data_IF_236005987131
#
_entry.id   IF_236005987131
#
_cell.length_a   1.000
_cell.length_b   1.000
_cell.length_c   1.000
_cell.angle_alpha   90.00
_cell.angle_beta   90.00
_cell.angle_gamma   90.00
#
_symmetry.space_group_name_H-M   'P 1'
#
loop_
_entity.id
_entity.type
_entity.pdbx_description
1 polymer ?
#
# COMPACT_ATOMS: atom_id res chain seq x y z
N UNK A 1 -53.00 28.90 16.34
CA UNK A 1 -53.13 27.90 15.21
C UNK A 1 -52.92 28.01 13.86
N UNK A 2 -51.36 27.67 13.89
CA UNK A 2 -50.22 26.93 13.93
C UNK A 2 -49.30 27.54 12.83
N UNK A 3 -48.76 27.85 12.97
CA UNK A 3 -47.31 28.34 12.32
C UNK A 3 -46.23 27.27 11.93
N UNK A 4 -46.73 26.46 11.41
CA UNK A 4 -45.93 25.09 11.22
C UNK A 4 -44.56 25.50 10.10
N UNK A 5 -43.42 26.29 10.84
CA UNK A 5 -42.37 26.29 9.90
C UNK A 5 -41.58 24.66 10.10
N UNK A 6 -41.75 24.02 8.79
CA UNK A 6 -40.78 22.80 9.03
C UNK A 6 -39.07 23.17 9.04
N UNK A 7 -38.52 23.01 9.86
CA UNK A 7 -37.30 22.98 9.94
C UNK A 7 -36.54 22.61 9.05
N UNK A 8 -35.93 23.31 8.00
CA UNK A 8 -34.69 23.00 7.22
C UNK A 8 -33.74 21.94 7.92
N UNK A 9 -33.72 20.80 7.70
CA UNK A 9 -33.05 19.36 8.17
C UNK A 9 -31.34 19.96 7.29
N UNK A 10 -30.40 20.60 7.83
CA UNK A 10 -28.96 20.63 7.08
C UNK A 10 -28.88 19.33 6.59
N UNK A 11 -28.99 19.63 4.90
CA UNK A 11 -27.95 18.48 4.27
C UNK A 11 -26.45 18.18 4.94
N UNK A 12 -26.50 16.91 5.62
CA UNK A 12 -25.31 16.70 5.78
C UNK A 12 -23.81 17.20 4.80
N UNK A 13 -22.83 17.93 4.96
CA UNK A 13 -22.05 17.98 4.16
C UNK A 13 -21.06 17.29 3.50
N UNK A 14 -21.07 17.70 1.59
CA UNK A 14 -21.21 16.67 0.64
C UNK A 14 -19.47 16.52 0.84
N UNK A 15 -19.24 15.65 1.74
CA UNK A 15 -17.48 14.96 0.98
C UNK A 15 -16.64 15.73 0.52
N UNK A 16 -15.76 16.18 0.83
CA UNK A 16 -14.68 16.76 -0.20
C UNK A 16 -13.18 15.98 -0.65
N UNK A 17 -12.91 16.00 -1.61
CA UNK A 17 -12.00 14.91 -1.86
C UNK A 17 -11.05 16.27 -1.95
N UNK A 18 -9.41 15.21 -1.87
CA UNK A 18 -8.40 15.87 -1.44
C UNK A 18 -8.65 16.87 -0.48
N UNK A 19 -9.55 17.33 0.61
CA UNK A 19 -9.53 17.93 1.85
C UNK A 19 -8.13 17.37 2.17
N UNK A 20 -7.61 19.00 2.86
CA UNK A 20 -6.55 18.85 3.54
C UNK A 20 -6.57 18.08 4.79
N UNK A 21 -7.55 17.88 5.80
CA UNK A 21 -7.86 17.12 6.95
C UNK A 21 -7.62 15.60 6.40
N UNK A 22 -8.24 15.22 5.56
CA UNK A 22 -8.07 13.89 4.80
C UNK A 22 -6.85 13.49 4.97
N UNK A 23 -5.93 14.38 4.09
CA UNK A 23 -4.42 14.21 3.77
C UNK A 23 -3.74 14.38 5.08
N UNK A 24 -3.72 14.87 5.96
CA UNK A 24 -3.17 15.16 7.30
C UNK A 24 -3.19 13.81 7.80
N UNK A 25 -4.97 13.32 7.81
CA UNK A 25 -5.16 11.76 8.24
C UNK A 25 -4.26 10.83 7.71
N UNK A 26 -4.37 10.65 6.41
CA UNK A 26 -3.14 9.77 5.81
C UNK A 26 -1.82 9.90 6.03
N UNK A 27 -1.38 11.16 5.96
CA UNK A 27 0.24 11.40 6.35
C UNK A 27 0.51 10.56 7.91
N UNK A 28 -0.28 11.05 8.71
CA UNK A 28 -0.39 10.98 10.25
C UNK A 28 -0.36 8.98 10.34
N UNK A 29 -1.23 8.59 9.68
CA UNK A 29 -1.47 6.65 9.59
C UNK A 29 -0.14 6.13 8.77
N UNK A 30 0.33 6.48 7.78
CA UNK A 30 1.59 6.52 7.22
C UNK A 30 2.78 6.73 8.20
N UNK A 31 2.92 7.96 8.92
CA UNK A 31 4.41 7.92 10.15
C UNK A 31 3.89 6.81 11.20
N UNK A 32 2.19 6.53 11.74
CA UNK A 32 2.39 5.54 12.88
C UNK A 32 2.78 4.59 12.32
N UNK A 33 2.76 3.82 10.85
CA UNK A 33 2.95 2.46 10.64
C UNK A 33 4.42 2.51 9.84
N UNK A 34 5.40 3.38 9.91
CA UNK A 34 6.98 3.52 9.93
C UNK A 34 7.66 3.70 8.60
N UNK A 35 5.92 4.59 7.81
CA UNK A 35 6.88 5.10 6.42
C UNK A 35 6.84 6.51 6.58
N UNK A 36 8.53 6.86 7.16
CA UNK A 36 8.31 8.40 7.19
C UNK A 36 7.65 9.57 6.38
N UNK A 37 6.76 9.96 6.50
CA UNK A 37 6.26 10.89 5.39
C UNK A 37 6.00 12.21 5.96
N UNK A 38 6.79 13.39 4.69
CA UNK A 38 6.77 14.77 5.26
C UNK A 38 5.88 15.57 4.45
N UNK A 39 5.71 17.14 4.64
CA UNK A 39 5.11 17.67 3.86
C UNK A 39 6.33 18.42 3.17
N UNK A 40 6.52 18.58 2.22
CA UNK A 40 7.22 19.82 1.21
C UNK A 40 6.35 20.50 0.38
N UNK A 41 6.59 21.56 0.23
CA UNK A 41 6.17 22.66 -0.90
C UNK A 41 6.54 22.51 -2.18
N UNK A 42 5.73 22.10 -3.50
CA UNK A 42 6.57 21.38 -4.63
C UNK A 42 7.10 20.45 -4.92
N UNK A 43 6.80 19.23 -3.62
CA UNK A 43 6.94 17.74 -3.60
C UNK A 43 6.31 17.15 -5.31
N UNK A 44 6.98 16.81 -5.96
CA UNK A 44 6.73 15.72 -7.50
C UNK A 44 7.80 15.31 -7.74
N UNK A 45 7.67 13.60 -8.01
CA UNK A 45 8.81 12.77 -8.45
C UNK A 45 8.71 12.31 -9.94
N UNK A 46 8.24 10.64 -10.31
CA UNK A 46 7.63 10.17 -11.06
C UNK A 46 5.95 10.19 -10.89
N UNK A 47 5.24 10.78 -9.66
CA UNK A 47 4.01 11.37 -9.46
C UNK A 47 3.61 12.47 -9.21
N UNK A 48 2.94 13.12 -9.63
CA UNK A 48 2.50 14.41 -9.25
C UNK A 48 2.47 14.96 -7.87
N UNK A 49 2.67 16.03 -7.42
CA UNK A 49 2.56 16.31 -5.98
C UNK A 49 3.17 15.51 -4.48
N UNK A 50 4.18 14.05 -5.70
CA UNK A 50 4.23 13.08 -4.47
C UNK A 50 6.18 12.58 -4.70
N UNK A 51 6.63 12.62 -3.75
CA UNK A 51 8.08 11.99 -4.20
C UNK A 51 8.29 10.78 -3.41
N UNK A 52 8.90 9.59 -3.53
CA UNK A 52 10.31 8.85 -3.18
C UNK A 52 11.38 9.29 -2.37
N UNK A 53 12.14 9.43 -1.55
CA UNK A 53 13.24 9.66 -1.23
C UNK A 53 13.64 8.45 -0.45
N UNK A 54 14.74 8.12 -1.10
CA UNK A 54 15.68 6.48 -0.34
C UNK A 54 14.34 6.17 0.76
N UNK A 55 13.11 5.47 0.56
CA UNK A 55 12.39 5.17 1.31
C UNK A 55 11.59 5.92 2.12
N UNK A 56 11.30 7.36 2.18
CA UNK A 56 11.07 8.43 2.81
C UNK A 56 10.17 9.00 1.42
N UNK A 57 8.69 10.01 1.92
CA UNK A 57 8.00 10.19 1.38
C UNK A 57 8.02 11.58 1.60
N UNK A 58 8.15 12.51 0.70
CA UNK A 58 8.14 14.14 0.48
C UNK A 58 6.31 14.34 -0.28
N UNK A 59 5.78 15.21 0.49
CA UNK A 59 4.20 15.35 0.11
C UNK A 59 3.94 16.39 -0.23
N UNK A 60 3.43 17.28 -1.32
CA UNK A 60 2.71 18.51 -1.31
C UNK A 60 1.79 18.86 -1.23
N UNK A 61 1.71 20.16 -0.39
CA UNK A 61 0.17 20.01 0.26
C UNK A 61 -0.91 20.06 -0.58
N UNK A 62 -0.91 20.11 -1.79
CA UNK A 62 -1.77 19.90 -2.93
C UNK A 62 -2.24 18.52 -3.44
N UNK A 63 -0.88 17.32 -3.09
CA UNK A 63 -1.15 15.99 -3.79
C UNK A 63 -2.44 15.29 -3.25
N UNK A 64 -2.58 14.69 -4.48
CA UNK A 64 -3.79 13.68 -4.27
C UNK A 64 -3.66 12.61 -3.38
N UNK A 65 -5.08 12.28 -2.48
CA UNK A 65 -4.80 11.66 -1.46
C UNK A 65 -4.84 9.91 -2.19
N UNK A 66 -5.38 9.84 -3.82
CA UNK A 66 -4.97 9.04 -4.24
C UNK A 66 -3.29 8.49 -4.87
N UNK A 67 -2.73 9.36 -5.40
CA UNK A 67 -1.34 9.35 -5.17
C UNK A 67 -0.82 9.45 -4.36
N UNK A 68 -0.77 9.59 -3.11
CA UNK A 68 -0.46 9.29 -1.81
C UNK A 68 0.09 8.39 -1.16
N UNK A 69 -1.44 7.40 -1.51
CA UNK A 69 -1.70 6.43 -1.08
C UNK A 69 -1.06 4.89 -1.57
N UNK A 70 -0.91 5.35 -3.14
CA UNK A 70 -0.08 4.82 -4.22
C UNK A 70 1.13 4.65 -3.88
N UNK A 71 1.61 5.54 -3.82
CA UNK A 71 3.11 6.00 -3.26
C UNK A 71 3.40 5.20 -2.30
N UNK A 72 3.11 5.31 -1.45
CA UNK A 72 2.86 4.65 -0.13
C UNK A 72 2.66 3.36 -0.08
N UNK A 73 1.61 2.64 -1.07
CA UNK A 73 2.02 1.00 -1.32
C UNK A 73 3.35 0.59 -1.51
N UNK A 74 4.03 1.35 -2.67
CA UNK A 74 5.59 1.20 -2.95
C UNK A 74 6.26 0.85 -1.74
N UNK A 75 6.45 1.66 -0.83
CA UNK A 75 7.48 2.06 -0.04
C UNK A 75 6.80 0.77 1.00
N UNK A 76 4.95 0.31 1.37
CA UNK A 76 4.71 -0.69 2.43
C UNK A 76 5.25 -1.99 2.00
N UNK A 77 5.03 -2.16 0.68
CA UNK A 77 5.13 -3.73 0.41
C UNK A 77 6.54 -3.91 -0.38
N UNK A 78 7.60 -3.26 -0.28
CA UNK A 78 8.85 -3.25 -0.25
C UNK A 78 9.22 -3.44 1.27
N UNK A 79 10.38 -4.44 1.14
CA UNK A 79 10.84 -5.45 1.99
C UNK A 79 11.52 -3.80 2.95
N UNK A 80 11.80 -4.32 4.23
CA UNK A 80 12.27 -2.90 5.02
C UNK A 80 13.95 -2.81 4.46
N UNK A 81 14.18 -4.07 4.38
CA UNK A 81 15.71 -4.27 4.49
C UNK A 81 16.26 -3.04 3.03
N UNK A 82 15.01 -3.06 1.82
CA UNK A 82 15.78 -2.77 0.98
C UNK A 82 15.13 -1.55 0.59
N UNK A 83 13.84 -1.12 1.57
CA UNK A 83 13.15 0.00 1.03
C UNK A 83 14.07 1.96 0.99
N UNK A 84 15.50 1.61 1.58
CA UNK A 84 16.34 2.79 1.06
C UNK A 84 16.54 2.85 0.06
N UNK A 85 16.73 1.76 -0.95
CA UNK A 85 17.43 1.54 -2.48
C UNK A 85 15.79 2.24 -3.54
N UNK A 86 14.90 2.53 -2.91
CA UNK A 86 12.84 3.12 -3.22
C UNK A 86 13.79 4.74 -3.67
N UNK A 87 13.79 5.27 -4.97
CA UNK A 87 14.24 6.59 -4.90
C UNK A 87 13.79 7.20 -6.06
N UNK A 88 12.91 8.52 -5.98
CA UNK A 88 12.44 8.67 -7.67
C UNK A 88 11.34 7.72 -8.25
N UNK A 89 11.96 7.80 -9.77
CA UNK A 89 11.49 6.25 -9.99
C UNK A 89 11.99 5.20 -9.54
N UNK A 90 11.30 3.98 -9.37
CA UNK A 90 11.49 2.65 -8.70
C UNK A 90 12.12 2.14 -9.24
N UNK A 91 12.29 1.86 -10.81
CA UNK A 91 12.74 0.87 -11.80
C UNK A 91 14.37 0.78 -11.25
N UNK A 92 15.41 1.69 -10.84
CA UNK A 92 16.76 1.60 -10.30
C UNK A 92 16.40 0.85 -9.04
N UNK A 93 15.67 1.35 -8.34
CA UNK A 93 15.70 0.40 -6.81
C UNK A 93 15.24 -0.82 -6.70
N UNK A 94 14.29 -0.94 -7.57
CA UNK A 94 13.21 -2.41 -7.85
C UNK A 94 14.59 -3.52 -8.52
N UNK A 95 15.55 -3.17 -9.47
CA UNK A 95 16.60 -4.23 -10.31
C UNK A 95 17.45 -4.58 -9.12
N UNK A 96 17.83 -3.63 -8.33
CA UNK A 96 19.06 -3.72 -7.64
C UNK A 96 18.72 -4.90 -6.62
N UNK A 97 17.36 -4.65 -5.57
CA UNK A 97 16.63 -5.50 -5.25
C UNK A 97 16.45 -7.12 -5.64
N UNK A 98 16.24 -7.18 -6.69
CA UNK A 98 16.21 -8.22 -7.38
C UNK A 98 17.29 -9.11 -7.79
N UNK A 99 18.58 -8.06 -8.12
CA UNK A 99 19.78 -8.32 -8.17
C UNK A 99 20.26 -8.85 -7.12
N UNK A 100 19.67 -7.93 -5.75
CA UNK A 100 20.55 -8.74 -4.68
C UNK A 100 19.93 -10.05 -4.04
N UNK A 101 18.70 -10.37 -4.10
CA UNK A 101 18.45 -11.87 -3.61
C UNK A 101 18.65 -12.58 -4.92
N UNK A 102 18.51 -12.49 -6.27
CA UNK A 102 19.09 -13.55 -7.16
C UNK A 102 20.68 -14.00 -6.83
N UNK A 103 21.32 -13.39 -6.02
CA UNK A 103 22.56 -13.08 -5.79
C UNK A 103 22.26 -14.13 -4.59
N UNK A 104 21.44 -13.91 -3.85
CA UNK A 104 21.58 -14.95 -2.54
C UNK A 104 21.12 -16.30 -2.21
N UNK A 105 20.60 -17.03 -3.66
CA UNK A 105 19.90 -17.89 -4.36
C UNK A 105 19.55 -18.70 -3.54
N UNK A 106 18.06 -17.97 -2.87
CA UNK A 106 17.36 -18.34 -1.94
C UNK A 106 16.16 -19.18 -2.51
N UNK A 107 15.91 -19.96 -1.64
CA UNK A 107 14.90 -21.17 -2.31
C UNK A 107 13.55 -19.66 -3.19
N UNK A 108 12.56 -20.15 -4.01
CA UNK A 108 11.36 -19.56 -3.93
C UNK A 108 10.75 -19.23 -3.23
N UNK A 109 10.15 -20.03 -2.12
CA UNK A 109 9.10 -20.01 -1.14
C UNK A 109 10.22 -19.36 -0.04
N UNK A 110 10.64 -18.87 0.07
CA UNK A 110 11.61 -18.11 0.91
C UNK A 110 10.71 -16.83 0.90
N UNK A 111 10.44 -16.40 2.31
CA UNK A 111 9.77 -15.11 2.86
C UNK A 111 9.78 -14.19 2.05
N UNK A 112 11.05 -13.85 2.28
CA UNK A 112 11.62 -12.85 1.17
C UNK A 112 12.03 -12.95 -0.53
N UNK A 113 12.02 -14.17 -0.87
CA UNK A 113 12.35 -14.19 -2.19
C UNK A 113 10.48 -14.14 -2.66
N UNK A 114 9.39 -14.23 -1.98
CA UNK A 114 7.92 -14.23 -2.18
C UNK A 114 7.84 -12.65 -1.92
N UNK A 115 8.47 -12.19 -1.03
CA UNK A 115 8.09 -10.72 -0.87
C UNK A 115 8.27 -9.66 -1.81
N UNK A 116 9.23 -10.35 -2.22
CA UNK A 116 10.29 -9.24 -3.45
C UNK A 116 9.64 -9.54 -4.91
N UNK A 117 9.03 -10.45 -5.25
CA UNK A 117 8.19 -10.56 -6.59
C UNK A 117 6.98 -9.86 -6.15
N UNK A 118 6.34 -10.34 -5.19
CA UNK A 118 4.74 -9.55 -4.90
C UNK A 118 5.23 -7.85 -4.88
N UNK A 119 6.36 -7.34 -5.22
CA UNK A 119 6.99 -5.67 -5.10
C UNK A 119 6.67 -5.22 -6.29
N UNK A 120 4.73 -4.94 -6.50
CA UNK A 120 4.74 -4.18 -8.04
C UNK A 120 3.41 -3.24 -7.90
N UNK A 121 3.23 -2.70 -8.90
CA UNK A 121 2.23 -1.64 -8.95
C UNK A 121 0.80 -1.99 -8.51
N UNK A 122 0.83 -3.22 -8.67
CA UNK A 122 -0.78 -3.93 -8.29
C UNK A 122 -0.78 -4.18 -7.07
N UNK A 123 0.31 -5.05 -6.12
CA UNK A 123 0.21 -4.84 -4.66
C UNK A 123 0.06 -3.69 -4.34
N UNK A 124 0.80 -2.70 -5.00
CA UNK A 124 0.73 -1.17 -4.22
C UNK A 124 -0.41 -0.37 -4.32
N UNK A 125 -1.27 -0.91 -5.28
CA UNK A 125 -2.45 -0.33 -6.13
C UNK A 125 -3.85 -1.13 -4.80
N UNK A 126 -3.50 -2.41 -4.55
CA UNK A 126 -3.99 -3.36 -3.22
C UNK A 126 -4.30 -2.86 -2.19
N UNK A 127 -2.73 -2.26 -1.65
CA UNK A 127 -2.80 -1.59 -0.58
C UNK A 127 -3.48 -0.43 -0.25
N UNK A 128 -2.91 0.44 -1.36
CA UNK A 128 -3.51 1.77 -1.20
C UNK A 128 -5.16 1.93 -1.00
N UNK A 129 -5.97 0.44 -1.62
CA UNK A 129 -7.05 0.70 -1.43
C UNK A 129 -7.71 -0.02 0.37
N UNK A 130 -6.50 -0.48 0.33
CA UNK A 130 -6.71 -1.29 2.20
C UNK A 130 -6.76 -0.19 2.82
N UNK A 131 -5.58 0.41 2.86
CA UNK A 131 -5.11 1.92 3.54
C UNK A 131 -6.28 3.01 3.67
N UNK A 132 -7.06 3.36 2.16
CA UNK A 132 -7.81 3.97 2.41
C UNK A 132 -9.06 3.51 3.10
N UNK A 133 -9.48 2.35 2.90
CA UNK A 133 -10.61 1.64 3.26
C UNK A 133 -10.64 1.76 5.07
N UNK A 134 -9.34 1.28 5.57
CA UNK A 134 -8.95 1.44 7.50
C UNK A 134 -9.30 3.20 7.64
N UNK A 135 -8.72 4.25 6.89
CA UNK A 135 -8.85 5.83 6.80
C UNK A 135 -10.58 5.96 6.66
N UNK A 136 -11.32 5.10 6.22
CA UNK A 136 -12.64 5.10 5.80
C UNK A 136 -13.02 6.22 4.60
N UNK A 137 -12.54 6.38 3.79
CA UNK A 137 -12.27 6.92 2.69
C UNK A 137 -13.18 6.43 1.91
N UNK A 138 -13.73 7.25 0.79
CA UNK A 138 -14.52 7.31 -0.25
C UNK A 138 -14.17 6.89 -1.18
N UNK A 139 -14.13 5.24 -2.22
CA UNK A 139 -13.85 4.74 -3.17
C UNK A 139 -13.11 5.49 -4.02
N UNK A 140 -13.61 6.81 -4.46
CA UNK A 140 -13.36 7.28 -5.27
C UNK A 140 -12.14 8.86 -5.16
N UNK A 141 -11.64 8.61 -3.75
CA UNK A 141 -10.90 9.23 -3.64
C UNK A 141 -9.25 8.30 -3.61
N UNK A 142 -9.70 7.15 -2.97
CA UNK A 142 -8.36 6.08 -2.91
C UNK A 142 -7.93 5.69 -4.28
N UNK A 143 -8.75 5.56 -5.62
CA UNK A 143 -8.59 4.94 -7.03
C UNK A 143 -9.48 5.74 -7.99
N UNK A 144 -8.99 6.89 -8.62
CA UNK A 144 -9.84 7.82 -9.58
C UNK A 144 -9.60 7.22 -10.44
N UNK A 145 -10.84 7.63 -11.43
CA UNK A 145 -11.05 6.82 -12.61
C UNK A 145 -10.30 7.92 -13.42
N UNK A 146 -9.25 9.29 -13.70
CA UNK A 146 -8.69 9.56 -14.83
C UNK A 146 -6.92 9.11 -14.61
N UNK A 147 -6.71 8.42 -13.16
CA UNK A 147 -5.78 7.49 -13.03
C UNK A 147 -5.50 6.41 -13.79
N UNK A 148 -6.13 5.71 -14.34
CA UNK A 148 -6.41 4.49 -14.80
C UNK A 148 -7.65 4.61 -16.14
N UNK A 149 -6.72 5.21 -17.00
CA UNK A 149 -7.52 5.69 -18.45
C UNK A 149 -9.48 5.61 -18.79
N UNK A 150 -9.60 5.86 -17.49
CA UNK A 150 -11.50 6.02 -17.16
C UNK A 150 -11.75 5.02 -16.61
N UNK A 151 -11.07 3.67 -16.50
CA UNK A 151 -11.63 2.48 -15.93
C UNK A 151 -11.62 2.79 -14.17
N UNK A 152 -10.97 3.64 -13.68
CA UNK A 152 -11.11 3.39 -12.38
C UNK A 152 -12.32 2.89 -11.52
N UNK A 153 -13.89 2.92 -12.11
CA UNK A 153 -14.58 1.89 -11.52
C UNK A 153 -14.24 0.39 -11.54
N UNK A 154 -13.96 -0.15 -12.87
CA UNK A 154 -13.53 -1.40 -12.77
C UNK A 154 -12.69 -2.00 -11.97
N UNK A 155 -11.46 -1.06 -11.76
CA UNK A 155 -10.25 -1.38 -10.75
C UNK A 155 -10.97 -1.38 -9.54
N UNK A 156 -11.96 -0.26 -8.67
CA UNK A 156 -12.45 -0.15 -7.78
C UNK A 156 -13.89 -1.62 -7.42
N UNK A 157 -14.02 -2.15 -8.27
CA UNK A 157 -14.64 -3.39 -8.42
C UNK A 157 -14.26 -3.97 -8.10
N UNK A 158 -13.35 -4.46 -9.15
CA UNK A 158 -12.06 -5.69 -8.86
C UNK A 158 -11.62 -5.83 -7.47
N UNK A 159 -11.04 -4.51 -7.07
CA UNK A 159 -10.93 -4.52 -5.57
C UNK A 159 -11.57 -5.05 -4.26
N UNK A 160 -12.67 -4.24 -4.64
CA UNK A 160 -14.03 -4.40 -3.65
C UNK A 160 -14.38 -6.09 -3.57
N UNK A 161 -14.48 -6.69 -4.72
CA UNK A 161 -14.94 -8.22 -4.80
C UNK A 161 -13.70 -9.25 -4.25
N UNK A 162 -12.33 -8.53 -4.28
CA UNK A 162 -11.02 -8.97 -4.17
C UNK A 162 -10.75 -10.48 -5.80
N UNK A 163 -11.01 -9.57 -6.46
CA UNK A 163 -10.61 -10.24 -7.99
C UNK A 163 -9.51 -9.54 -8.45
N UNK A 164 -9.43 -8.18 -8.05
CA UNK A 164 -8.33 -7.44 -8.70
C UNK A 164 -6.50 -8.42 -8.05
N UNK A 165 -5.61 -8.18 -9.46
CA UNK A 165 -4.52 -9.15 -8.92
C UNK A 165 -3.63 -8.89 -8.20
N UNK A 166 -3.35 -7.72 -7.64
CA UNK A 166 -2.91 -7.36 -6.60
C UNK A 166 -3.02 -7.60 -5.30
N UNK A 167 -4.43 -7.97 -5.03
CA UNK A 167 -4.67 -8.46 -3.83
C UNK A 167 -4.48 -10.33 -3.57
N UNK A 168 -3.89 -10.64 -4.93
CA UNK A 168 -3.20 -12.16 -4.82
C UNK A 168 -1.82 -12.07 -4.11
N UNK A 169 -1.42 -10.85 -4.63
CA UNK A 169 -0.06 -10.76 -4.51
C UNK A 169 0.04 -10.44 -3.00
N UNK A 170 -0.31 -9.67 -2.29
CA UNK A 170 -0.52 -9.32 -0.86
C UNK A 170 -0.85 -10.39 -0.26
N UNK A 171 -1.56 -11.39 -0.89
CA UNK A 171 -1.91 -12.24 0.05
C UNK A 171 -0.85 -13.35 0.21
N UNK A 172 0.00 -13.41 -1.23
CA UNK A 172 1.22 -14.21 -1.41
C UNK A 172 2.31 -13.72 -0.46
N UNK A 173 2.44 -12.68 -0.14
CA UNK A 173 3.30 -11.80 0.50
C UNK A 173 3.05 -11.34 1.94
N UNK A 174 1.65 -12.49 2.36
CA UNK A 174 1.24 -12.84 3.87
C UNK A 174 0.67 -11.46 4.51
N UNK A 175 0.29 -10.25 3.97
CA UNK A 175 -0.48 -9.11 4.09
C UNK A 175 -1.86 -9.51 4.25
N UNK A 176 -2.65 -11.02 3.81
CA UNK A 176 -3.53 -11.02 4.24
C UNK A 176 -4.34 -12.37 3.64
N UNK A 177 -5.08 -13.14 4.53
CA UNK A 177 -6.19 -14.62 3.47
C UNK A 177 -6.96 -13.67 2.48
N UNK A 178 -7.34 -14.59 1.30
CA UNK A 178 -8.00 -14.48 0.32
C UNK A 178 -9.75 -15.39 0.88
N UNK A 179 -9.48 -16.04 1.48
CA UNK A 179 -10.78 -16.84 1.63
C UNK A 179 -10.37 -17.07 3.58
N UNK A 180 -11.44 -16.99 4.28
CA UNK A 180 -11.98 -17.05 5.70
C UNK A 180 -11.30 -18.47 6.09
N UNK A 181 -10.21 -18.28 7.05
CA UNK A 181 -10.08 -19.53 8.12
C UNK A 181 -9.63 -19.21 9.65
N UNK A 182 -9.98 -20.01 10.21
CA UNK A 182 -9.79 -19.52 11.99
C UNK A 182 -8.66 -18.66 12.03
N UNK A 183 -9.04 -17.46 12.76
CA UNK A 183 -7.97 -16.46 13.28
C UNK A 183 -6.79 -15.83 11.71
N UNK A 184 -7.55 -15.91 10.26
CA UNK A 184 -6.51 -15.13 9.81
C UNK A 184 -7.74 -14.02 9.16
N UNK A 185 -6.39 -12.98 9.36
CA UNK A 185 -6.97 -11.45 8.70
C UNK A 185 -7.49 -11.82 7.12
N UNK A 186 -8.46 -11.35 6.81
CA UNK A 186 -9.17 -11.65 5.36
C UNK A 186 -9.35 -10.06 4.47
N UNK A 187 -9.24 -10.42 3.54
CA UNK A 187 -8.95 -9.01 2.46
C UNK A 187 -10.75 -8.72 2.68
N UNK A 188 -10.59 -7.44 2.57
CA UNK A 188 -9.66 -5.95 2.13
C UNK A 188 -8.73 -6.03 3.60
N UNK A 189 -8.79 -6.48 5.13
CA UNK A 189 -8.30 -5.92 5.98
C UNK A 189 -6.85 -6.82 5.56
N UNK A 190 -5.69 -5.49 6.36
CA UNK A 190 -4.45 -6.73 6.54
C UNK A 190 -3.94 -6.56 7.68
N UNK A 191 -3.58 -8.33 7.86
CA UNK A 191 -1.88 -8.75 9.09
C UNK A 191 -1.55 -7.58 9.54
N UNK A 192 -0.59 -6.65 8.76
CA UNK A 192 0.58 -6.17 9.36
C UNK A 192 0.64 -5.03 7.95
N UNK A 193 1.00 -3.73 8.00
CA UNK A 193 0.94 -2.78 7.15
C UNK A 193 2.27 -2.58 6.45
N UNK A 194 3.19 -3.14 6.93
CA UNK A 194 4.76 -2.86 6.03
C UNK A 194 5.50 -4.17 6.04
N UNK A 195 6.08 -4.90 4.62
CA UNK A 195 6.78 -5.95 4.77
C UNK A 195 8.09 -6.12 5.22
N UNK A 196 8.54 -6.60 6.13
CA UNK A 196 9.65 -6.40 7.11
C UNK A 196 10.40 -7.99 6.85
N UNK A 197 9.70 -8.53 5.81
CA UNK A 197 10.97 -10.11 5.30
C UNK A 197 12.20 -9.38 5.27
N UNK A 198 13.35 -10.07 6.03
CA UNK A 198 14.82 -10.21 5.33
C UNK A 198 15.28 -11.62 5.28
N UNK A 199 16.78 -11.22 4.86
CA UNK A 199 17.39 -12.96 4.64
C UNK A 199 17.48 -13.18 6.20
N UNK A 200 17.22 -14.08 6.14
CA UNK A 200 17.32 -15.77 6.65
C UNK A 200 18.44 -15.63 7.01
N UNK A 201 19.04 -15.60 8.11
CA UNK A 201 20.47 -16.49 8.13
C UNK A 201 20.15 -17.62 8.22
N UNK A 202 20.23 -19.22 6.93
CA UNK A 202 20.30 -20.48 7.43
C UNK A 202 22.20 -21.05 7.71
N UNK A 203 21.97 -21.03 9.11
CA UNK A 203 22.91 -21.69 9.61
C UNK A 203 23.47 -22.82 8.65
N UNK A 204 24.15 -23.80 8.26
CA UNK A 204 24.43 -24.62 7.90
C UNK A 204 24.50 -25.61 8.65
N UNK A 205 23.82 -26.54 8.75
CA UNK A 205 23.75 -27.71 9.15
C UNK A 205 22.70 -27.97 10.53
N UNK A 206 21.70 -28.45 9.62
CA UNK A 206 21.42 -29.60 10.73
C UNK A 206 20.78 -31.03 9.73
N UNK A 207 21.12 -31.68 9.50
CA UNK A 207 21.39 -33.46 8.82
C UNK A 207 21.25 -34.12 9.98
N UNK A 208 20.06 -34.39 10.74
CA UNK A 208 19.63 -35.39 11.34
C UNK A 208 20.04 -36.53 10.59
N UNK A 209 20.69 -37.16 10.49
CA UNK A 209 20.53 -38.61 10.17
C UNK A 209 19.98 -39.50 11.01
N UNK A 210 18.99 -39.56 10.93
CA UNK A 210 17.86 -41.25 11.69
C UNK A 210 18.71 -42.53 11.22
N UNK A 211 19.55 -42.46 12.30
CA UNK A 211 20.17 -44.10 12.22
C UNK A 211 19.10 -44.74 13.37
N UNK A 212 17.84 -45.74 13.06
CA UNK A 212 18.00 -46.99 13.83
C UNK A 212 16.35 -47.89 13.19
#
# INVERSE_FOLDING_TARGET
MDDTSCGAKSRPPRYEIDAQATRDRAVNFLNAIGIDTRYEAGASGFTDGCRIDRGRLAVDPGCRISALLHESGHLATCPGIFRHLMDGNLYRGHREMLRIVGDANLHPDDPLYRAVIQCSDPEATAWAWSAGMELKLPPEEIIRDDEYDGDGESVRLALRVGAYYGVHGLAHAGFCAIRPRTGAVVWPRLNFWTQEAGLTVHSPHVRSVQTT
#
